data_IF_953531452730
#
_entry.id   IF_953531452730
#
_cell.length_a   1.000
_cell.length_b   1.000
_cell.length_c   1.000
_cell.angle_alpha   90.00
_cell.angle_beta   90.00
_cell.angle_gamma   90.00
#
_symmetry.space_group_name_H-M   'P 1'
#
loop_
_entity.id
_entity.type
_entity.pdbx_description
1 polymer ?
#
# COMPACT_ATOMS: atom_id res chain seq x y z
N UNK A 1 19.30 28.23 43.45
CA UNK A 1 19.35 28.62 42.19
C UNK A 1 18.36 27.97 41.22
N UNK A 2 17.29 27.95 41.11
CA UNK A 2 16.29 27.51 40.77
C UNK A 2 16.48 26.82 38.77
N UNK A 3 16.75 25.44 38.83
CA UNK A 3 16.73 24.71 37.51
C UNK A 3 15.32 25.29 36.62
N UNK A 4 15.50 25.81 35.66
CA UNK A 4 14.56 26.23 35.00
C UNK A 4 14.02 25.30 33.85
N UNK A 5 12.64 25.84 34.15
CA UNK A 5 11.92 24.75 33.13
C UNK A 5 11.91 24.78 31.89
N UNK A 6 12.36 23.90 31.00
CA UNK A 6 12.19 24.15 29.66
C UNK A 6 10.83 23.69 29.16
N UNK A 7 10.21 24.59 28.33
CA UNK A 7 9.01 24.40 28.03
C UNK A 7 9.24 23.09 27.18
N UNK A 8 8.62 22.06 27.24
CA UNK A 8 8.36 20.85 26.28
C UNK A 8 7.28 21.23 25.13
N UNK A 9 8.05 21.95 24.31
CA UNK A 9 7.24 21.64 22.88
C UNK A 9 6.22 20.13 22.60
N UNK A 10 4.93 20.36 22.33
CA UNK A 10 4.03 19.04 22.70
C UNK A 10 4.60 18.83 20.80
N UNK A 11 5.21 17.20 21.27
CA UNK A 11 5.06 16.30 19.70
C UNK A 11 3.89 16.63 19.10
N UNK A 12 3.77 16.90 18.00
CA UNK A 12 2.57 16.96 17.04
C UNK A 12 2.07 15.59 16.75
N UNK A 13 1.12 14.79 17.30
CA UNK A 13 1.16 13.25 16.86
C UNK A 13 0.56 13.46 15.18
N UNK A 14 1.82 12.38 14.80
CA UNK A 14 1.14 12.14 13.04
C UNK A 14 0.09 12.11 12.41
N UNK A 15 -0.25 12.39 11.53
CA UNK A 15 -1.52 12.29 11.15
C UNK A 15 -1.69 11.06 10.22
N UNK A 16 -2.34 9.68 10.86
CA UNK A 16 -2.04 8.96 10.04
C UNK A 16 -3.27 8.39 9.24
N UNK A 17 -3.42 8.07 7.76
CA UNK A 17 -4.03 7.79 6.91
C UNK A 17 -5.28 6.87 7.22
N UNK A 18 -5.12 5.85 7.97
CA UNK A 18 -5.53 4.93 8.65
C UNK A 18 -6.05 4.81 9.91
N UNK A 19 -7.30 4.45 10.32
CA UNK A 19 -7.59 3.91 11.62
C UNK A 19 -7.64 2.20 11.90
N UNK A 20 -6.12 1.97 12.53
CA UNK A 20 -6.41 0.86 13.31
C UNK A 20 -7.37 0.89 13.89
N UNK A 21 -8.37 -0.52 13.39
CA UNK A 21 -9.27 -1.19 13.39
C UNK A 21 -9.17 -2.94 14.07
N UNK A 22 -8.89 -3.33 15.42
CA UNK A 22 -8.68 -4.96 16.10
C UNK A 22 -10.12 -5.58 15.83
N UNK A 23 -9.54 -6.07 14.30
CA UNK A 23 -10.52 -7.01 14.29
C UNK A 23 -10.68 -8.38 15.01
N UNK A 24 -11.52 -9.11 15.15
CA UNK A 24 -11.36 -10.21 15.34
C UNK A 24 -10.49 -11.31 14.28
N UNK A 25 -9.46 -11.71 15.25
CA UNK A 25 -8.70 -12.63 14.49
C UNK A 25 -9.35 -14.37 14.60
N UNK A 26 -9.29 -14.79 13.71
CA UNK A 26 -9.41 -16.63 13.74
C UNK A 26 -8.54 -17.27 13.99
N UNK A 27 -8.39 -18.61 15.04
CA UNK A 27 -7.17 -18.87 15.51
C UNK A 27 -6.50 -19.79 13.82
N UNK A 28 -6.93 -19.64 12.84
CA UNK A 28 -6.37 -20.42 11.49
C UNK A 28 -6.02 -18.92 10.98
N UNK A 29 -6.10 -17.67 11.29
CA UNK A 29 -5.15 -16.56 10.76
C UNK A 29 -4.12 -16.07 11.45
N UNK A 30 -4.13 -16.46 13.29
CA UNK A 30 -3.09 -16.37 14.07
C UNK A 30 -2.07 -17.19 13.75
N UNK A 31 -2.47 -18.63 13.51
CA UNK A 31 -1.52 -19.70 13.32
C UNK A 31 -1.24 -19.26 12.21
N UNK A 32 -1.21 -18.87 10.85
CA UNK A 32 -0.60 -17.99 9.75
C UNK A 32 0.24 -17.06 10.24
N UNK A 33 -0.26 -15.84 11.03
CA UNK A 33 0.73 -15.65 11.04
C UNK A 33 2.64 -15.56 12.24
N UNK A 34 2.15 -16.99 12.72
CA UNK A 34 2.97 -17.42 13.96
C UNK A 34 3.86 -18.03 12.91
N UNK A 35 3.23 -19.26 12.03
CA UNK A 35 4.22 -19.93 10.60
C UNK A 35 4.57 -19.91 9.71
N UNK A 36 3.71 -18.98 9.07
CA UNK A 36 4.22 -18.73 8.01
C UNK A 36 5.25 -17.22 8.03
N UNK A 37 5.02 -16.41 8.67
CA UNK A 37 6.11 -15.39 8.74
C UNK A 37 7.29 -15.37 8.55
N UNK A 38 7.75 -16.56 8.74
CA UNK A 38 9.13 -16.57 8.12
C UNK A 38 9.13 -16.87 6.90
N UNK A 39 8.72 -17.37 5.83
CA UNK A 39 8.10 -17.50 4.37
C UNK A 39 7.78 -15.94 4.07
N UNK A 40 7.20 -15.38 4.46
CA UNK A 40 6.02 -14.02 3.76
C UNK A 40 5.93 -12.79 4.18
N UNK A 41 6.21 -12.71 5.50
CA UNK A 41 6.51 -11.79 6.29
C UNK A 41 7.93 -10.89 5.55
N UNK A 42 8.00 -9.72 5.88
CA UNK A 42 8.72 -8.82 5.91
C UNK A 42 8.64 -8.17 6.80
N UNK A 43 10.13 -7.50 7.48
CA UNK A 43 10.43 -6.65 8.33
C UNK A 43 11.39 -5.60 8.22
N UNK A 44 11.79 -4.32 9.06
CA UNK A 44 12.76 -3.73 8.81
C UNK A 44 13.72 -4.45 9.33
N UNK A 45 15.31 -4.04 8.36
CA UNK A 45 16.43 -4.42 8.70
C UNK A 45 16.94 -4.51 10.63
N UNK A 46 16.52 -3.51 11.07
CA UNK A 46 16.72 -3.37 12.28
C UNK A 46 17.73 -2.47 12.08
N UNK A 47 18.21 -2.14 11.12
CA UNK A 47 19.18 -1.18 10.62
C UNK A 47 18.90 0.57 9.77
N UNK A 48 19.52 1.47 9.69
CA UNK A 48 19.09 2.24 8.53
C UNK A 48 19.05 1.96 7.35
N UNK A 49 19.79 0.89 6.60
CA UNK A 49 19.76 0.49 5.91
C UNK A 49 18.92 -0.32 4.89
N UNK A 50 18.25 0.20 4.08
CA UNK A 50 17.16 -0.50 3.43
C UNK A 50 17.51 -1.78 3.38
N UNK A 51 16.11 -2.79 2.86
CA UNK A 51 16.17 -4.36 2.25
C UNK A 51 16.83 -4.18 1.14
N UNK A 52 17.51 -5.45 0.86
CA UNK A 52 17.67 -6.16 -0.86
C UNK A 52 16.22 -6.50 -1.22
N UNK A 53 16.03 -6.03 -1.89
CA UNK A 53 14.96 -7.33 -2.36
C UNK A 53 15.45 -8.51 -3.07
N UNK A 54 16.49 -8.56 -3.66
CA UNK A 54 17.00 -9.38 -4.32
C UNK A 54 17.49 -10.21 -3.45
N UNK A 55 17.79 -10.23 -1.86
CA UNK A 55 18.21 -11.11 -0.87
C UNK A 55 16.81 -11.41 -0.54
N UNK A 56 15.64 -10.49 -0.64
CA UNK A 56 14.28 -10.88 0.15
C UNK A 56 13.11 -11.90 -0.68
N UNK A 57 13.39 -11.97 -2.12
CA UNK A 57 13.14 -12.67 -2.96
C UNK A 57 13.84 -13.77 -3.34
N UNK A 58 15.29 -13.63 -3.47
CA UNK A 58 16.27 -14.88 -3.92
C UNK A 58 16.11 -14.98 -5.06
N UNK A 59 15.88 -13.48 -5.78
CA UNK A 59 15.81 -13.42 -7.21
C UNK A 59 15.43 -11.70 -7.63
N UNK A 60 16.47 -11.29 -9.12
CA UNK A 60 16.39 -9.75 -9.44
C UNK A 60 14.87 -10.08 -10.55
N UNK A 61 13.94 -9.49 -10.29
CA UNK A 61 12.40 -9.04 -11.05
C UNK A 61 11.73 -7.66 -11.07
N UNK A 62 10.94 -7.52 -11.65
CA UNK A 62 10.04 -6.18 -11.44
C UNK A 62 9.38 -6.76 -10.20
N UNK A 63 9.50 -5.25 -9.53
CA UNK A 63 8.85 -5.30 -7.98
C UNK A 63 7.56 -4.62 -8.00
N UNK A 64 6.27 -5.19 -7.71
CA UNK A 64 4.74 -4.42 -7.32
C UNK A 64 4.87 -4.46 -5.79
N UNK A 65 4.41 -2.78 -5.67
CA UNK A 65 3.99 -2.74 -4.26
C UNK A 65 2.69 -2.07 -3.87
N UNK A 66 2.10 -3.03 -3.55
CA UNK A 66 0.20 -2.59 -3.13
C UNK A 66 0.01 -2.17 -1.53
N UNK A 67 -0.70 -0.84 -1.63
CA UNK A 67 -0.89 -0.42 -0.64
C UNK A 67 -2.50 -0.78 0.35
N UNK A 68 -2.65 -1.28 1.40
CA UNK A 68 -3.78 -1.79 1.81
C UNK A 68 -4.29 -2.85 1.29
N UNK A 69 -4.07 -3.61 0.88
CA UNK A 69 -4.33 -5.10 0.33
C UNK A 69 -5.77 -5.82 0.86
N UNK A 70 -6.26 -4.85 1.98
CA UNK A 70 -7.36 -5.98 2.91
C UNK A 70 -7.45 -7.66 3.10
N UNK A 71 -8.52 -8.11 2.31
CA UNK A 71 -8.54 -9.56 2.32
C UNK A 71 -7.84 -9.98 1.39
N UNK A 72 -6.82 -9.37 0.57
CA UNK A 72 -5.98 -9.63 -0.36
C UNK A 72 -6.19 -10.49 -1.68
N UNK A 73 -7.62 -10.12 -2.00
CA UNK A 73 -7.89 -10.70 -3.22
C UNK A 73 -7.38 -10.04 -4.81
N UNK A 74 -7.12 -9.09 -4.87
CA UNK A 74 -6.58 -8.54 -5.26
C UNK A 74 -4.81 -8.47 -5.96
N UNK A 75 -4.27 -8.49 -4.28
CA UNK A 75 -2.55 -9.17 -4.51
C UNK A 75 -2.39 -10.80 -4.88
N UNK A 76 -3.15 -11.26 -4.13
CA UNK A 76 -3.17 -12.56 -4.79
C UNK A 76 -3.26 -13.40 -5.91
N UNK A 77 -4.51 -12.73 -6.62
CA UNK A 77 -4.58 -12.47 -7.78
C UNK A 77 -3.62 -12.18 -9.15
N UNK A 78 -3.06 -11.16 -8.51
CA UNK A 78 -1.33 -10.81 -9.17
C UNK A 78 -0.75 -11.26 -9.29
N UNK A 79 0.00 -11.83 -7.81
CA UNK A 79 1.04 -12.81 -7.51
C UNK A 79 0.94 -14.01 -8.54
N UNK A 80 -0.16 -14.93 -8.65
CA UNK A 80 -0.63 -15.77 -8.75
C UNK A 80 -0.89 -16.21 -10.95
N UNK A 81 -1.15 -14.89 -11.24
CA UNK A 81 -0.53 -14.47 -12.94
C UNK A 81 0.00 -14.05 -13.29
N UNK A 82 1.29 -13.06 -12.21
CA UNK A 82 2.34 -12.90 -13.33
C UNK A 82 4.01 -12.93 -12.23
N UNK A 83 4.08 -14.55 -12.54
CA UNK A 83 5.00 -15.22 -11.55
C UNK A 83 6.76 -14.79 -11.92
N UNK A 84 6.82 -13.99 -12.89
CA UNK A 84 7.93 -13.40 -13.66
C UNK A 84 7.80 -11.99 -12.45
N UNK A 85 7.64 -11.31 -11.95
CA UNK A 85 7.06 -10.22 -11.28
C UNK A 85 7.60 -10.69 -9.35
N UNK A 86 8.00 -9.97 -8.77
CA UNK A 86 7.52 -9.95 -6.94
C UNK A 86 6.79 -8.67 -6.73
N UNK A 87 6.03 -9.44 -5.63
CA UNK A 87 5.20 -8.73 -5.35
C UNK A 87 5.33 -8.32 -3.46
N UNK A 88 5.13 -6.90 -3.34
CA UNK A 88 4.93 -6.86 -1.84
C UNK A 88 3.64 -6.13 -1.46
N UNK A 89 3.00 -6.43 -0.86
CA UNK A 89 1.48 -6.01 -0.39
C UNK A 89 1.87 -5.57 1.34
N UNK A 90 1.45 -4.53 1.72
CA UNK A 90 1.44 -3.57 2.83
C UNK A 90 -0.15 -3.58 3.32
N UNK A 91 -0.38 -4.05 5.05
CA UNK A 91 -1.71 -3.48 5.23
C UNK A 91 -1.87 -3.85 7.19
N UNK A 92 -2.05 -2.93 7.61
CA UNK A 92 -1.80 -2.77 9.15
C UNK A 92 -3.43 -3.81 9.80
N UNK A 93 -4.47 -4.31 9.18
CA UNK A 93 -5.24 -5.01 9.40
C UNK A 93 -4.78 -6.53 9.46
N UNK A 94 -4.10 -6.84 10.73
CA UNK A 94 -3.50 -8.47 11.14
C UNK A 94 -4.42 -9.54 10.77
N UNK A 95 -5.65 -9.31 11.19
CA UNK A 95 -6.70 -10.49 10.28
C UNK A 95 -6.65 -10.69 8.47
N UNK A 96 -6.28 -9.45 8.11
CA UNK A 96 -6.41 -9.19 6.64
C UNK A 96 -5.18 -10.23 6.04
N UNK A 97 -4.12 -9.41 7.00
CA UNK A 97 -2.65 -9.87 6.65
C UNK A 97 -2.66 -11.92 6.83
N UNK A 98 -2.81 -12.41 8.05
CA UNK A 98 -3.14 -13.83 8.36
C UNK A 98 -3.86 -14.67 7.11
N UNK A 99 -4.96 -13.86 6.56
CA UNK A 99 -5.86 -14.40 5.56
C UNK A 99 -4.91 -14.80 4.58
N UNK A 100 -4.36 -13.68 3.57
CA UNK A 100 -2.98 -13.59 2.27
C UNK A 100 -1.95 -14.46 3.06
N UNK A 101 -1.40 -14.57 4.21
CA UNK A 101 -0.77 -15.99 4.34
C UNK A 101 -1.02 -17.30 4.06
N UNK A 102 -2.06 -18.09 4.79
CA UNK A 102 -2.85 -18.65 4.86
C UNK A 102 -3.43 -19.35 2.58
N UNK A 103 -3.70 -18.17 2.12
CA UNK A 103 -3.79 -18.27 0.82
C UNK A 103 -2.85 -18.10 -0.43
N UNK A 104 -1.81 -17.20 0.22
CA UNK A 104 -0.37 -17.67 -0.55
C UNK A 104 0.14 -18.65 -0.46
N UNK A 105 0.13 -19.46 0.79
CA UNK A 105 0.90 -20.88 1.10
C UNK A 105 0.14 -22.08 0.23
N UNK A 106 -1.43 -21.52 0.27
CA UNK A 106 -2.11 -22.63 -0.53
C UNK A 106 -1.74 -22.57 -2.28
N UNK A 107 -1.64 -21.30 -3.08
CA UNK A 107 -1.33 -21.30 -4.10
C UNK A 107 0.32 -21.23 -4.55
N UNK A 108 0.67 -21.74 -3.16
CA UNK A 108 2.31 -21.95 -3.89
C UNK A 108 3.09 -20.75 -4.30
N UNK A 109 2.91 -19.44 -3.57
CA UNK A 109 3.25 -17.85 -4.43
C UNK A 109 4.94 -17.81 -3.30
N UNK A 110 5.94 -17.89 -4.29
CA UNK A 110 7.57 -18.06 -4.12
C UNK A 110 7.31 -16.06 -3.98
N UNK A 111 6.59 -15.75 -4.67
CA UNK A 111 7.05 -14.18 -5.46
C UNK A 111 6.17 -13.11 -4.53
N UNK A 112 6.23 -13.28 -3.82
CA UNK A 112 4.63 -12.53 -2.55
C UNK A 112 5.41 -12.53 -1.35
N UNK A 113 5.48 -11.23 -0.77
CA UNK A 113 6.10 -10.75 0.74
C UNK A 113 5.11 -9.87 0.96
N UNK A 114 4.72 -9.70 2.64
CA UNK A 114 3.62 -8.88 2.97
C UNK A 114 4.54 -8.27 4.58
N UNK A 115 4.07 -7.20 4.56
CA UNK A 115 4.56 -6.35 5.71
C UNK A 115 3.16 -6.00 6.36
N UNK A 116 3.27 -6.30 7.67
CA UNK A 116 1.66 -5.87 8.92
C UNK A 116 2.37 -4.36 9.59
N UNK A 117 2.44 -3.27 9.00
CA UNK A 117 3.10 -1.97 8.85
C UNK A 117 2.08 -0.94 8.11
N UNK A 118 2.70 0.71 8.31
CA UNK A 118 2.03 1.51 8.25
C UNK A 118 2.97 1.87 6.77
N UNK A 119 2.12 1.74 5.66
CA UNK A 119 2.94 1.57 4.28
C UNK A 119 3.78 3.08 3.73
N UNK A 120 3.16 4.29 4.41
CA UNK A 120 4.50 5.28 4.62
C UNK A 120 5.81 4.77 5.15
N UNK A 121 5.67 4.32 6.48
CA UNK A 121 7.15 4.22 7.22
C UNK A 121 7.62 3.13 6.15
N UNK A 122 6.93 1.83 5.94
CA UNK A 122 7.93 0.83 4.81
C UNK A 122 8.52 1.80 3.29
N UNK A 123 7.44 2.44 2.74
CA UNK A 123 8.32 3.12 1.63
C UNK A 123 9.30 3.84 2.13
N UNK A 124 9.19 4.59 3.54
CA UNK A 124 10.04 5.62 3.55
C UNK A 124 11.41 5.09 4.08
N UNK A 125 11.39 3.75 4.84
CA UNK A 125 12.61 3.47 5.89
C UNK A 125 12.85 2.11 5.69
N UNK A 126 12.45 0.95 4.80
CA UNK A 126 12.60 -0.16 4.46
C UNK A 126 12.91 -0.14 2.96
N UNK A 127 12.65 0.83 2.34
CA UNK A 127 12.38 0.44 1.03
C UNK A 127 13.48 1.38 0.55
N UNK A 128 14.93 1.21 -0.64
CA UNK A 128 16.00 1.69 -1.15
C UNK A 128 14.96 3.28 -2.36
N UNK A 129 15.35 3.91 -2.66
CA UNK A 129 15.05 4.96 -3.55
C UNK A 129 15.23 4.05 -5.08
N UNK A 130 14.08 4.12 -6.11
CA UNK A 130 14.22 3.58 -7.11
C UNK A 130 14.16 1.98 -7.01
N UNK A 131 13.52 1.78 -6.15
CA UNK A 131 13.36 0.01 -6.12
C UNK A 131 11.90 -0.50 -7.00
N UNK A 132 11.41 0.33 -6.84
CA UNK A 132 9.58 -0.43 -7.39
C UNK A 132 9.48 -0.14 -9.00
N UNK A 133 8.82 -1.12 -9.46
CA UNK A 133 8.26 -0.64 -10.72
C UNK A 133 7.27 -0.23 -11.09
N UNK A 134 6.25 -0.77 -9.67
CA UNK A 134 4.82 -0.44 -9.78
C UNK A 134 4.44 -0.37 -8.35
N UNK A 135 3.60 0.58 -8.26
CA UNK A 135 3.05 1.12 -7.09
C UNK A 135 1.56 1.47 -7.27
N UNK A 136 0.57 0.54 -6.22
CA UNK A 136 -0.93 0.33 -6.43
C UNK A 136 -1.37 0.54 -4.75
N UNK A 137 -2.63 1.34 -5.42
CA UNK A 137 -3.49 2.19 -4.04
C UNK A 137 -4.60 1.92 -4.49
N UNK A 138 -5.48 0.79 -4.11
CA UNK A 138 -7.11 0.90 -4.84
C UNK A 138 -7.42 1.03 -3.21
N UNK A 139 -8.57 1.80 -3.45
CA UNK A 139 -9.99 2.23 -2.65
C UNK A 139 -9.34 2.57 -1.45
N UNK A 140 -8.56 3.32 -1.24
CA UNK A 140 -8.48 4.19 0.02
C UNK A 140 -9.56 5.05 0.89
N UNK A 141 -9.48 4.93 2.53
CA UNK A 141 -10.06 5.52 3.10
C UNK A 141 -10.30 6.82 2.59
N UNK A 142 -11.69 7.34 1.60
CA UNK A 142 -12.01 8.90 1.62
C UNK A 142 -11.99 9.64 2.39
N UNK A 143 -12.43 9.35 3.63
CA UNK A 143 -12.80 10.60 4.69
C UNK A 143 -13.45 11.34 4.23
N UNK A 144 -14.97 11.47 4.39
CA UNK A 144 -15.82 11.96 3.28
C UNK A 144 -15.74 13.09 4.29
N UNK A 145 -15.72 13.60 5.65
CA UNK A 145 -15.55 14.88 6.11
C UNK A 145 -14.64 15.89 5.97
N UNK A 146 -15.00 17.05 5.36
CA UNK A 146 -13.79 17.90 5.04
C UNK A 146 -12.73 17.85 5.79
N UNK A 147 -13.23 18.21 7.23
CA UNK A 147 -11.91 18.11 8.20
C UNK A 147 -11.07 17.32 8.45
N UNK A 148 -11.30 15.70 7.90
CA UNK A 148 -10.90 14.50 7.74
C UNK A 148 -9.59 14.50 6.55
N UNK A 149 -9.83 15.75 5.47
CA UNK A 149 -9.03 15.57 4.16
C UNK A 149 -7.86 15.65 4.20
N UNK A 150 -7.11 16.01 5.39
CA UNK A 150 -5.72 15.77 5.89
C UNK A 150 -5.50 14.69 6.19
N UNK A 151 -6.39 13.41 6.27
CA UNK A 151 -6.01 11.95 6.29
C UNK A 151 -6.30 11.42 5.27
N UNK A 152 -6.29 11.85 3.91
CA UNK A 152 -6.40 11.25 2.75
C UNK A 152 -4.65 10.98 2.22
N UNK A 153 -4.39 9.42 2.15
CA UNK A 153 -3.16 9.63 1.96
C UNK A 153 -2.04 9.69 1.04
N UNK A 154 -3.11 10.64 -0.16
CA UNK A 154 -3.13 11.06 -1.77
C UNK A 154 -2.86 12.56 -1.31
N UNK A 155 -1.42 13.06 -0.63
CA UNK A 155 -1.08 14.40 -0.75
C UNK A 155 0.32 14.68 -1.12
N UNK A 156 0.76 15.82 -1.40
CA UNK A 156 1.66 16.45 -2.03
C UNK A 156 3.17 15.74 -1.43
N UNK A 157 3.20 15.53 -0.15
CA UNK A 157 4.38 14.83 0.78
C UNK A 157 4.60 13.28 0.59
N UNK A 158 3.34 12.80 -0.09
CA UNK A 158 3.11 11.48 -0.18
C UNK A 158 3.62 11.18 -1.39
N UNK A 159 2.62 11.74 -2.80
CA UNK A 159 4.13 11.68 -3.91
C UNK A 159 5.09 11.92 -4.24
N UNK A 160 6.19 12.90 -3.07
CA UNK A 160 6.97 13.04 -3.16
C UNK A 160 7.81 12.05 -3.23
N UNK A 161 7.17 11.15 -2.16
CA UNK A 161 7.85 9.80 -1.23
C UNK A 161 7.67 8.58 -2.78
N UNK A 162 6.68 8.61 -2.95
CA UNK A 162 5.99 7.74 -4.38
C UNK A 162 7.16 7.81 -5.41
N UNK A 163 7.44 9.25 -5.87
CA UNK A 163 8.12 9.20 -6.83
C UNK A 163 9.49 8.79 -6.28
N UNK A 164 10.31 9.45 -5.22
CA UNK A 164 11.67 8.49 -4.86
C UNK A 164 11.55 6.95 -4.42
N UNK A 165 10.37 6.36 -4.54
CA UNK A 165 10.72 4.84 -4.43
C UNK A 165 10.32 4.17 -6.08
N UNK A 166 9.53 4.42 -7.07
CA UNK A 166 9.51 4.36 -8.34
C UNK A 166 10.73 4.36 -8.66
N UNK A 167 10.75 3.71 -10.12
CA UNK A 167 11.93 3.61 -10.90
C UNK A 167 11.59 5.02 -11.85
N UNK A 168 12.29 5.76 -12.49
CA UNK A 168 12.30 6.20 -14.25
C UNK A 168 11.13 5.41 -14.61
N UNK A 169 10.13 6.07 -15.23
CA UNK A 169 9.19 5.16 -15.94
C UNK A 169 7.75 4.23 -15.16
N UNK A 170 8.45 4.51 -14.06
CA UNK A 170 7.66 2.67 -12.75
C UNK A 170 6.23 3.67 -12.82
N UNK A 171 4.75 2.79 -12.56
CA UNK A 171 3.63 3.48 -12.42
C UNK A 171 2.85 2.90 -11.33
N UNK A 172 2.34 4.11 -11.34
CA UNK A 172 1.48 4.51 -9.73
C UNK A 172 -0.18 4.66 -10.21
N UNK A 173 -0.52 3.35 -10.06
CA UNK A 173 -1.95 2.81 -10.14
C UNK A 173 -2.91 3.30 -9.20
N UNK A 174 -4.03 3.85 -9.11
CA UNK A 174 -4.89 4.06 -8.31
C UNK A 174 -6.23 3.88 -8.32
N UNK A 175 -6.93 3.50 -7.31
CA UNK A 175 -8.66 3.77 -7.99
C UNK A 175 -9.45 3.87 -6.74
N UNK A 176 -10.78 4.72 -6.98
CA UNK A 176 -11.38 4.82 -5.68
C UNK A 176 -13.25 4.63 -6.61
N UNK A 177 -13.88 4.28 -5.61
CA UNK A 177 -15.57 4.34 -5.80
C UNK A 177 -16.11 5.68 -5.18
N UNK A 178 -15.56 6.75 -4.96
CA UNK A 178 -15.48 8.05 -3.94
C UNK A 178 -15.17 9.69 -5.26
N UNK A 179 -16.11 9.90 -6.13
CA UNK A 179 -15.90 10.52 -6.92
C UNK A 179 -15.37 11.85 -6.40
N UNK A 180 -15.61 12.60 -5.23
CA UNK A 180 -14.63 13.30 -4.90
C UNK A 180 -13.33 13.04 -4.24
N UNK A 181 -13.00 11.99 -4.01
CA UNK A 181 -11.40 11.84 -3.84
C UNK A 181 -10.97 11.43 -4.93
N UNK A 182 -11.39 10.75 -6.15
CA UNK A 182 -10.90 10.32 -7.58
C UNK A 182 -10.37 11.90 -7.83
N UNK A 183 -11.45 13.14 -7.69
CA UNK A 183 -11.06 14.48 -8.62
C UNK A 183 -10.00 15.43 -7.67
N UNK A 184 -9.59 14.91 -6.15
CA UNK A 184 -8.49 15.43 -5.39
C UNK A 184 -7.32 14.76 -5.34
N UNK A 185 -7.50 13.45 -5.97
CA UNK A 185 -6.47 12.49 -6.42
C UNK A 185 -5.75 13.27 -7.53
N UNK A 186 -6.41 13.01 -8.78
CA UNK A 186 -6.13 13.71 -9.63
C UNK A 186 -5.83 15.50 -9.47
N UNK A 187 -6.55 16.47 -9.19
CA UNK A 187 -5.75 17.34 -8.64
C UNK A 187 -4.86 17.35 -7.88
N UNK A 188 -4.19 16.68 -6.81
CA UNK A 188 -2.51 16.62 -6.89
C UNK A 188 -1.79 15.93 -7.33
N UNK A 189 -2.04 14.99 -8.10
CA UNK A 189 -1.26 14.16 -9.15
C UNK A 189 -0.63 15.28 -10.21
N UNK A 190 -1.45 15.79 -10.85
CA UNK A 190 -1.63 16.82 -12.40
C UNK A 190 -0.72 18.04 -11.69
N UNK A 191 -1.22 18.23 -10.66
CA UNK A 191 0.05 19.17 -9.34
C UNK A 191 1.54 19.15 -9.43
N UNK A 192 1.83 17.81 -9.51
CA UNK A 192 2.95 17.54 -9.65
C UNK A 192 4.01 17.57 -10.28
N UNK A 193 5.25 17.82 -10.29
CA UNK A 193 6.04 17.58 -11.38
C UNK A 193 6.29 16.23 -11.60
N UNK A 194 6.54 15.21 -10.86
CA UNK A 194 7.31 13.58 -10.87
C UNK A 194 6.72 13.30 -12.06
N UNK A 195 5.25 13.54 -11.85
CA UNK A 195 4.32 12.20 -12.56
C UNK A 195 3.13 13.23 -13.99
N UNK A 196 3.36 11.91 -14.79
CA UNK A 196 2.09 12.52 -15.92
C UNK A 196 1.37 10.97 -15.97
N UNK A 197 0.18 11.45 -16.69
CA UNK A 197 -0.92 10.29 -16.35
C UNK A 197 -2.18 10.99 -16.81
N UNK A 198 -3.21 10.36 -15.85
CA UNK A 198 -4.65 10.65 -15.64
C UNK A 198 -5.57 9.57 -15.49
N UNK A 199 -6.79 9.60 -15.90
CA UNK A 199 -7.91 8.84 -15.58
C UNK A 199 -7.54 7.59 -17.14
N UNK A 200 -7.65 6.31 -16.68
CA UNK A 200 -7.10 5.23 -17.17
C UNK A 200 -8.50 4.22 -16.95
N UNK A 201 -8.62 3.25 -18.45
CA UNK A 201 -8.95 2.02 -18.46
C UNK A 201 -9.07 1.18 -16.87
N UNK A 202 -10.09 0.23 -16.49
CA UNK A 202 -9.80 -0.47 -15.26
C UNK A 202 -8.87 -1.83 -15.75
N UNK A 203 -7.56 -1.72 -15.06
CA UNK A 203 -6.55 -2.81 -15.47
C UNK A 203 -7.06 -4.00 -15.62
N UNK A 204 -6.88 -5.33 -16.13
CA UNK A 204 -7.41 -6.50 -16.54
C UNK A 204 -6.46 -7.27 -15.94
N UNK A 205 -6.08 -7.21 -14.37
CA UNK A 205 -5.00 -7.71 -13.71
C UNK A 205 -5.62 -7.03 -11.96
N UNK A 206 -6.72 -5.90 -12.41
CA UNK A 206 -7.70 -5.73 -10.92
C UNK A 206 -9.08 -6.72 -11.38
N UNK A 207 -9.20 -7.88 -10.45
CA UNK A 207 -10.03 -8.30 -10.34
C UNK A 207 -11.41 -7.63 -9.53
N UNK A 208 -12.58 -7.82 -9.91
CA UNK A 208 -13.75 -7.00 -9.36
C UNK A 208 -13.70 -7.89 -7.66
N UNK A 209 -12.93 -7.14 -6.72
CA UNK A 209 -13.23 -7.48 -5.22
C UNK A 209 -14.68 -7.70 -4.51
N UNK A 210 -14.98 -8.53 -4.18
CA UNK A 210 -16.06 -8.33 -3.04
C UNK A 210 -16.93 -6.88 -2.45
N UNK A 211 -15.77 -5.58 -2.40
CA UNK A 211 -15.74 -4.92 -2.05
C UNK A 211 -16.48 -3.55 -2.97
N UNK A 212 -16.04 -3.85 -4.36
CA UNK A 212 -16.29 -3.63 -5.48
C UNK A 212 -17.68 -4.11 -6.17
N UNK A 213 -17.68 -5.11 -6.01
CA UNK A 213 -19.34 -5.26 -6.28
C UNK A 213 -20.28 -4.95 -5.11
N UNK A 214 -19.88 -4.83 -4.03
CA UNK A 214 -21.19 -4.23 -3.68
C UNK A 214 -20.99 -2.48 -3.51
N UNK A 215 -20.27 -1.52 -3.30
CA UNK A 215 -20.16 -0.46 -4.72
C UNK A 215 -21.00 -0.35 -5.64
N UNK A 216 -20.79 -1.49 -6.73
CA UNK A 216 -21.77 -1.13 -7.70
C UNK A 216 -23.18 -1.38 -7.59
N UNK A 217 -23.20 -2.47 -6.73
CA UNK A 217 -24.72 -2.10 -6.79
C UNK A 217 -25.47 -1.35 -5.82
N UNK A 218 -24.70 -0.61 -5.07
CA UNK A 218 -24.89 1.01 -4.35
C UNK A 218 -25.46 1.84 -5.20
N UNK A 219 -24.65 1.80 -6.80
CA UNK A 219 -24.50 3.21 -7.44
C UNK A 219 -23.35 3.50 -7.43
N UNK A 220 -22.43 3.16 -6.93
CA UNK A 220 -20.81 3.60 -7.10
C UNK A 220 -20.18 3.52 -8.57
N UNK A 221 -19.30 4.63 -8.61
CA UNK A 221 -18.84 4.26 -10.58
C UNK A 221 -17.43 4.27 -9.90
N UNK A 222 -16.70 3.42 -10.04
CA UNK A 222 -14.70 3.76 -9.77
C UNK A 222 -14.06 4.43 -10.96
N UNK A 223 -13.48 5.08 -10.50
CA UNK A 223 -12.66 5.73 -11.48
C UNK A 223 -11.38 5.36 -10.92
N UNK A 224 -10.59 4.89 -12.19
CA UNK A 224 -8.94 4.16 -12.41
C UNK A 224 -8.35 5.33 -13.00
N UNK A 225 -7.17 5.54 -12.17
CA UNK A 225 -6.21 6.33 -12.49
C UNK A 225 -4.90 6.01 -13.08
N UNK A 226 -3.57 5.85 -14.08
CA UNK A 226 -2.90 5.73 -14.21
C UNK A 226 -1.80 7.00 -14.10
N UNK A 227 -0.70 6.88 -13.24
CA UNK A 227 0.57 7.64 -13.76
C UNK A 227 1.66 7.03 -13.71
N UNK A 228 2.73 7.82 -14.62
CA UNK A 228 4.37 7.30 -14.68
C UNK A 228 4.99 8.37 -13.93
N UNK A 229 6.18 7.52 -13.50
CA UNK A 229 7.22 8.71 -12.72
C UNK A 229 7.42 9.80 -14.16
N UNK A 230 8.34 10.35 -14.24
CA UNK A 230 8.86 10.99 -15.35
C UNK A 230 10.38 10.47 -14.92
#
# INVERSE_FOLDING_TARGET
MSEQDKPTVPVRREIKSFVRREGRITSSQKDALDTLWPRYGMEASGSSTPLDLTVLFGRTAPVVFEIGFGAGDALLFRAERAPEQNFIGVEVHRPGVGRVLNRAEKLGLDNLRVASHDAVEVLRDWLAPESLDELILEFPDPWHKSRHHKRRIVQPAFLALVASRLKPGGLFRLATDWVPYAEHMREVLDASADFDGGEDARPESRPITRFEARGERLGHVNTDLLYRRR
#
